data_IF_303294722168
#
_entry.id   IF_303294722168
#
_cell.length_a   1.000
_cell.length_b   1.000
_cell.length_c   1.000
_cell.angle_alpha   90.00
_cell.angle_beta   90.00
_cell.angle_gamma   90.00
#
_symmetry.space_group_name_H-M   'P 1'
#
loop_
_entity.id
_entity.type
_entity.pdbx_description
1 polymer ?
#
# COMPACT_ATOMS: atom_id res chain seq x y z
N UNK A 1 -4.35 -8.89 1.72
CA UNK A 1 -4.29 -7.39 2.26
C UNK A 1 -5.78 -6.72 1.71
N UNK A 2 -6.47 -6.62 2.97
CA UNK A 2 -7.90 -5.98 2.33
C UNK A 2 -7.62 -4.10 2.11
N UNK A 3 -8.25 -3.50 1.43
CA UNK A 3 -8.44 -2.23 1.50
C UNK A 3 -9.92 -1.69 2.13
N UNK A 4 -9.94 -1.06 2.97
CA UNK A 4 -10.92 -0.08 3.22
C UNK A 4 -11.96 0.99 2.79
N UNK A 5 -12.60 1.45 2.58
CA UNK A 5 -12.99 3.22 2.68
C UNK A 5 -12.97 3.77 4.35
N UNK A 6 -12.35 5.05 4.13
CA UNK A 6 -12.35 6.13 4.73
C UNK A 6 -13.33 6.54 5.72
N UNK A 7 -14.41 6.04 4.49
CA UNK A 7 -15.84 6.57 5.53
C UNK A 7 -16.95 5.01 5.87
N UNK A 8 -16.35 4.18 5.93
CA UNK A 8 -16.41 3.16 6.50
C UNK A 8 -18.00 2.60 6.32
N UNK A 9 -18.48 3.20 5.26
CA UNK A 9 -19.89 2.39 4.44
C UNK A 9 -19.37 1.51 3.21
N UNK A 10 -18.89 1.50 2.82
CA UNK A 10 -18.22 0.33 2.17
C UNK A 10 -18.00 -0.62 2.50
N UNK A 11 -18.00 -1.69 1.96
CA UNK A 11 -17.03 -3.06 2.05
C UNK A 11 -15.49 -3.04 1.61
N UNK A 12 -14.73 -4.03 2.82
CA UNK A 12 -13.52 -4.10 2.08
C UNK A 12 -12.77 -4.96 1.09
N UNK A 13 -12.39 -4.56 0.11
CA UNK A 13 -12.27 -4.68 -1.13
C UNK A 13 -10.45 -5.22 -1.51
N UNK A 14 -10.29 -5.76 -2.31
CA UNK A 14 -8.93 -6.45 -2.50
C UNK A 14 -8.11 -4.82 -2.66
N UNK A 15 -6.32 -5.02 -3.34
CA UNK A 15 -5.81 -3.71 -3.67
C UNK A 15 -6.07 -3.86 -4.85
N UNK A 16 -6.33 -4.63 -5.55
CA UNK A 16 -6.80 -4.33 -7.73
C UNK A 16 -7.97 -4.00 -8.15
N UNK A 17 -9.36 -4.22 -6.73
CA UNK A 17 -10.06 -3.55 -6.86
C UNK A 17 -10.11 -2.03 -6.29
N UNK A 18 -9.46 -1.78 -5.55
CA UNK A 18 -9.18 -0.14 -4.85
C UNK A 18 -8.43 0.50 -5.80
N UNK A 19 -7.29 -0.07 -6.87
CA UNK A 19 -6.84 0.56 -7.40
C UNK A 19 -7.76 0.98 -8.76
N UNK A 20 -8.50 -0.29 -9.39
CA UNK A 20 -9.29 0.00 -10.46
C UNK A 20 -10.74 0.82 -10.15
N UNK A 21 -10.82 0.68 -8.73
CA UNK A 21 -12.49 1.70 -8.82
C UNK A 21 -11.54 3.27 -8.56
N UNK A 22 -10.56 3.41 -8.16
CA UNK A 22 -10.10 4.60 -7.86
C UNK A 22 -10.58 5.09 -6.24
N UNK A 23 -11.96 5.33 -6.60
CA UNK A 23 -12.79 6.11 -5.15
C UNK A 23 -13.86 4.84 -4.61
N UNK A 24 -13.45 5.13 -3.54
CA UNK A 24 -14.95 3.84 -2.84
C UNK A 24 -16.44 4.79 -3.09
N UNK A 25 -17.23 3.66 -3.61
CA UNK A 25 -19.03 3.80 -3.42
C UNK A 25 -19.57 4.67 -2.40
N UNK A 26 -18.59 5.12 -1.01
CA UNK A 26 -19.08 6.07 -0.69
C UNK A 26 -18.44 7.34 -0.33
N UNK A 27 -18.05 7.72 -1.70
CA UNK A 27 -16.83 8.96 -1.89
C UNK A 27 -15.52 8.84 -0.68
N UNK A 28 -15.16 7.74 -0.21
CA UNK A 28 -14.23 7.81 0.64
C UNK A 28 -13.03 7.32 -0.26
N UNK A 29 -12.03 7.20 0.71
CA UNK A 29 -10.74 7.32 0.05
C UNK A 29 -10.51 5.83 0.48
N UNK A 30 -9.80 4.91 -0.48
CA UNK A 30 -9.09 3.29 0.00
C UNK A 30 -8.50 3.22 0.49
N UNK A 31 -7.69 2.93 1.93
CA UNK A 31 -6.61 2.73 3.05
C UNK A 31 -6.44 1.18 3.27
N UNK A 32 -5.20 1.00 3.56
CA UNK A 32 -5.07 -0.17 3.83
C UNK A 32 -5.39 -0.94 4.81
N UNK A 33 -5.68 -1.95 5.60
CA UNK A 33 -6.10 -2.35 6.72
C UNK A 33 -5.07 -1.99 8.07
N UNK A 34 -3.69 -2.61 7.65
CA UNK A 34 -2.64 -2.46 8.07
C UNK A 34 -1.74 -1.50 7.09
N UNK A 35 -0.78 -1.16 8.16
CA UNK A 35 0.47 -0.60 7.28
C UNK A 35 1.50 -0.84 7.91
N UNK A 36 2.75 -1.78 7.03
CA UNK A 36 3.68 -2.35 7.31
C UNK A 36 5.17 -1.40 7.89
N UNK A 37 5.22 -1.56 9.46
CA UNK A 37 6.09 -0.65 9.71
C UNK A 37 7.49 -0.72 8.79
N UNK A 38 8.50 0.12 7.90
CA UNK A 38 9.79 -0.24 7.79
C UNK A 38 11.03 -0.33 8.92
N UNK A 39 11.80 -1.20 8.71
CA UNK A 39 12.94 -1.02 9.58
C UNK A 39 13.38 -0.03 10.05
N UNK A 40 14.12 0.18 11.13
CA UNK A 40 14.52 1.54 11.87
C UNK A 40 15.89 1.69 10.41
N UNK A 41 16.91 0.34 10.29
CA UNK A 41 17.82 0.82 9.58
C UNK A 41 17.67 1.32 7.51
N UNK A 42 16.27 1.08 7.65
CA UNK A 42 15.92 1.56 6.21
C UNK A 42 15.93 3.01 6.32
N UNK A 43 15.50 3.85 7.42
CA UNK A 43 15.80 5.55 7.86
C UNK A 43 17.55 5.32 7.91
N UNK A 44 18.44 4.54 8.80
CA UNK A 44 19.86 5.16 9.29
C UNK A 44 20.52 5.20 7.80
N UNK A 45 20.11 4.27 6.38
CA UNK A 45 20.34 4.28 5.55
C UNK A 45 19.83 5.06 3.95
N UNK A 46 18.55 5.83 4.56
CA UNK A 46 17.91 6.52 3.50
C UNK A 46 18.67 7.40 2.21
N UNK A 47 19.64 7.60 3.12
CA UNK A 47 20.52 8.69 2.38
C UNK A 47 21.44 7.89 1.03
N UNK A 48 21.70 6.91 1.34
CA UNK A 48 22.38 6.06 0.58
C UNK A 48 21.40 5.17 -0.77
N UNK A 49 20.32 5.61 -0.68
CA UNK A 49 19.36 4.93 -1.41
C UNK A 49 18.79 6.09 -2.33
N UNK A 50 18.72 5.15 -3.91
CA UNK A 50 18.38 5.96 -5.04
C UNK A 50 16.73 6.46 -4.77
N UNK A 51 16.08 7.30 -5.31
CA UNK A 51 14.52 7.45 -5.32
C UNK A 51 13.52 5.96 -5.62
N UNK A 52 14.40 5.33 -6.53
CA UNK A 52 13.72 3.89 -6.98
C UNK A 52 13.47 3.56 -6.03
N UNK A 53 14.78 2.85 -5.15
CA UNK A 53 14.85 2.24 -4.52
C UNK A 53 13.87 2.78 -3.11
N UNK A 54 13.63 3.78 -2.73
CA UNK A 54 13.33 4.24 -1.68
C UNK A 54 11.79 3.97 -2.01
N UNK A 55 11.50 4.56 -3.39
CA UNK A 55 10.12 4.41 -3.52
C UNK A 55 9.38 2.78 -3.84
N UNK A 56 10.18 2.17 -4.11
CA UNK A 56 9.92 0.16 -4.01
C UNK A 56 9.90 -0.17 -2.42
N UNK A 57 10.24 0.22 -1.67
CA UNK A 57 10.79 0.06 -0.43
C UNK A 57 9.20 0.63 0.79
N UNK A 58 9.32 1.59 0.35
CA UNK A 58 7.54 2.32 0.69
C UNK A 58 6.51 2.01 -0.07
N UNK A 59 6.51 1.55 -1.05
CA UNK A 59 5.50 1.34 -1.97
C UNK A 59 5.40 -0.41 -1.67
N UNK A 60 6.33 -1.32 -1.54
CA UNK A 60 6.10 -3.04 -0.72
C UNK A 60 5.52 -2.78 0.47
N UNK A 61 5.98 -1.94 1.45
CA UNK A 61 5.35 -1.73 2.88
C UNK A 61 3.60 -1.13 2.14
N UNK A 62 3.06 -0.88 1.30
CA UNK A 62 1.67 -0.85 1.60
C UNK A 62 0.78 -1.73 0.15
N UNK A 63 1.49 -2.41 -0.47
CA UNK A 63 1.55 -3.33 -1.91
C UNK A 63 1.55 -4.78 -0.92
N UNK A 64 0.89 -5.44 0.07
CA UNK A 64 1.20 -6.71 0.33
C UNK A 64 1.29 -7.92 -0.81
N UNK A 65 2.38 -7.88 -1.12
CA UNK A 65 2.42 -9.30 -2.16
C UNK A 65 1.93 -9.78 -3.17
N UNK A 66 1.39 -8.96 -4.01
CA UNK A 66 0.45 -9.15 -4.96
C UNK A 66 1.37 -8.96 -6.34
N UNK A 67 2.53 -8.51 -5.76
CA UNK A 67 3.58 -8.09 -7.23
C UNK A 67 4.92 -9.07 -7.41
N UNK A 68 5.13 -10.34 -6.50
CA UNK A 68 5.45 -11.45 -6.92
C UNK A 68 5.04 -12.11 -7.65
N UNK A 69 5.05 -11.68 -8.66
CA UNK A 69 5.08 -12.63 -9.77
C UNK A 69 6.39 -13.85 -9.49
N UNK A 70 5.98 -14.88 -9.50
CA UNK A 70 7.04 -16.13 -9.37
C UNK A 70 7.67 -15.93 -11.09
N UNK A 71 8.58 -15.99 -10.89
CA UNK A 71 9.47 -16.53 -12.26
C UNK A 71 10.75 -17.37 -11.46
#
# INVERSE_FOLDING_TARGET
MKYYSTNKQSQSVSLQEAVVKGLASDRGLFMPEAIKALPSSFYDHIEDLSFQEIAYRVADAFLVKTFRQTH
#
